data_IF_202760047052
#
_entry.id   IF_202760047052
#
_cell.length_a   1.000
_cell.length_b   1.000
_cell.length_c   1.000
_cell.angle_alpha   90.00
_cell.angle_beta   90.00
_cell.angle_gamma   90.00
#
_symmetry.space_group_name_H-M   'P 1'
#
loop_
_entity.id
_entity.type
_entity.pdbx_description
1 polymer ?
#
# COMPACT_ATOMS: atom_id res chain seq x y z
N UNK A 1 20.87 8.10 33.64
CA UNK A 1 19.50 8.52 34.02
C UNK A 1 18.74 9.49 32.58
N UNK A 2 18.07 8.24 32.19
CA UNK A 2 17.59 8.60 30.27
C UNK A 2 16.51 9.54 30.80
N UNK A 3 16.81 11.16 30.23
CA UNK A 3 15.56 11.97 29.92
C UNK A 3 14.58 11.53 29.79
N UNK A 4 13.36 11.23 30.63
CA UNK A 4 11.84 11.12 30.97
C UNK A 4 11.45 11.82 30.23
N UNK A 5 11.54 12.20 28.89
CA UNK A 5 10.83 13.49 28.12
C UNK A 5 10.04 13.30 27.00
N UNK A 6 8.62 12.56 27.19
CA UNK A 6 8.06 12.39 26.12
C UNK A 6 6.86 13.46 25.37
N UNK A 7 7.43 14.12 24.38
CA UNK A 7 6.32 15.15 23.95
C UNK A 7 6.18 16.50 25.09
N UNK A 8 7.14 16.72 25.68
CA UNK A 8 7.92 18.03 26.63
C UNK A 8 6.83 17.53 28.30
N UNK A 9 6.77 16.32 28.20
CA UNK A 9 5.87 16.52 30.06
C UNK A 9 6.98 15.25 30.26
N UNK A 10 7.48 15.42 31.37
CA UNK A 10 7.53 14.73 32.53
C UNK A 10 6.98 14.15 32.97
N UNK A 11 6.49 12.42 33.13
CA UNK A 11 6.09 11.13 33.41
C UNK A 11 6.14 11.61 34.96
N UNK A 12 7.51 11.18 35.12
CA UNK A 12 8.05 11.14 36.41
C UNK A 12 7.45 11.79 37.84
N UNK A 13 6.71 13.15 36.97
CA UNK A 13 6.19 14.00 38.42
C UNK A 13 4.64 14.05 38.20
N UNK A 14 4.13 13.15 37.27
CA UNK A 14 2.73 13.37 37.37
C UNK A 14 2.38 12.08 38.31
N UNK A 15 1.04 12.73 38.70
CA UNK A 15 0.47 11.34 39.82
C UNK A 15 -0.63 10.46 38.87
N UNK A 16 -0.70 9.47 39.14
CA UNK A 16 -1.57 8.07 38.34
C UNK A 16 -2.97 8.93 38.08
N UNK A 17 -3.78 10.32 38.26
CA UNK A 17 -4.65 10.65 37.44
C UNK A 17 -4.50 11.31 36.62
N UNK A 18 -3.50 11.98 36.32
CA UNK A 18 -2.78 13.15 35.34
C UNK A 18 -2.47 12.11 34.10
N UNK A 19 -1.74 10.81 34.34
CA UNK A 19 -1.13 10.10 33.45
C UNK A 19 -2.10 9.06 32.28
N UNK A 20 -3.87 9.05 32.89
CA UNK A 20 -4.94 8.69 32.52
C UNK A 20 -5.08 9.85 30.83
N UNK A 21 -5.15 11.05 31.17
CA UNK A 21 -5.62 12.70 29.81
C UNK A 21 -4.24 12.15 29.25
N UNK A 22 -3.03 11.87 29.76
CA UNK A 22 -1.55 12.35 29.21
C UNK A 22 -1.81 10.67 28.04
N UNK A 23 -2.33 9.67 28.61
CA UNK A 23 -2.35 8.22 27.54
C UNK A 23 -3.28 8.75 27.05
N UNK A 24 -5.05 9.47 26.73
CA UNK A 24 -5.74 9.93 26.46
C UNK A 24 -5.90 10.50 25.39
N UNK A 25 -4.32 11.40 25.00
CA UNK A 25 -4.05 12.29 23.90
C UNK A 25 -3.55 11.38 22.77
N UNK A 26 -3.38 10.54 23.18
CA UNK A 26 -3.02 9.27 22.13
C UNK A 26 -4.03 8.56 21.82
N UNK A 27 -5.03 8.69 21.44
CA UNK A 27 -6.20 7.96 21.32
C UNK A 27 -6.73 8.59 19.66
N UNK A 28 -5.39 9.13 18.80
CA UNK A 28 -6.00 10.06 17.56
C UNK A 28 -5.50 8.51 16.76
N UNK A 29 -5.92 8.67 15.29
CA UNK A 29 -5.38 7.28 13.97
C UNK A 29 -3.86 8.01 13.86
N UNK A 30 -3.33 8.96 13.65
CA UNK A 30 -1.75 9.22 13.32
C UNK A 30 -0.98 9.34 14.38
N UNK A 31 -1.54 9.55 15.52
CA UNK A 31 -0.60 8.84 17.13
C UNK A 31 -0.45 7.78 17.47
N UNK A 32 -1.51 7.01 17.80
CA UNK A 32 -1.69 5.84 17.72
C UNK A 32 -0.08 4.60 16.63
N UNK A 33 -0.48 5.45 15.08
CA UNK A 33 0.62 4.69 14.43
C UNK A 33 2.46 5.09 14.65
N UNK A 34 2.30 6.81 15.22
CA UNK A 34 4.01 7.55 14.76
C UNK A 34 3.70 7.29 16.58
N UNK A 35 3.47 7.43 17.18
CA UNK A 35 3.93 6.84 19.09
C UNK A 35 3.92 6.02 19.63
N UNK A 36 4.14 4.71 19.31
CA UNK A 36 4.28 3.45 19.57
C UNK A 36 5.11 2.99 21.23
N UNK A 37 6.12 4.00 20.51
CA UNK A 37 7.24 3.62 21.97
C UNK A 37 6.98 4.68 23.24
N UNK A 38 6.57 5.60 22.90
CA UNK A 38 5.53 6.50 24.22
C UNK A 38 4.24 6.31 24.52
N UNK A 39 3.78 5.01 23.85
CA UNK A 39 2.15 5.03 24.64
C UNK A 39 3.08 3.25 25.28
N UNK A 40 3.92 2.59 24.87
CA UNK A 40 3.78 1.66 25.74
C UNK A 40 5.02 1.98 26.74
N UNK A 41 5.78 3.37 26.78
CA UNK A 41 6.47 3.97 28.08
C UNK A 41 5.89 4.54 29.09
N UNK A 42 5.05 5.05 28.62
CA UNK A 42 3.90 5.72 29.54
C UNK A 42 3.07 4.84 30.38
N UNK A 43 2.39 3.68 29.60
CA UNK A 43 2.02 2.48 30.33
C UNK A 43 2.83 1.98 31.58
N UNK A 44 4.46 1.79 30.92
CA UNK A 44 5.34 1.29 31.66
C UNK A 44 5.80 1.67 33.26
N UNK A 45 5.10 3.26 32.80
CA UNK A 45 5.81 4.64 33.92
C UNK A 45 4.40 4.38 34.94
N UNK A 46 3.23 3.99 34.16
CA UNK A 46 1.74 3.95 34.91
C UNK A 46 2.15 3.04 36.09
N UNK A 47 1.94 1.27 35.55
CA UNK A 47 2.18 0.33 36.21
C UNK A 47 3.31 0.63 37.05
N UNK A 48 4.44 1.04 36.95
CA UNK A 48 5.82 1.36 37.91
C UNK A 48 4.70 2.21 39.17
N UNK A 49 4.37 2.80 39.22
CA UNK A 49 3.87 4.48 39.38
C UNK A 49 3.09 3.55 40.56
N UNK A 50 1.73 3.22 40.17
CA UNK A 50 1.07 2.52 40.72
C UNK A 50 1.22 1.69 41.91
N UNK A 51 2.26 0.18 41.32
CA UNK A 51 3.08 -0.27 42.50
C UNK A 51 3.58 0.27 43.60
N UNK A 52 4.67 1.33 43.40
CA UNK A 52 5.23 2.25 44.53
C UNK A 52 4.10 2.75 45.47
N UNK A 53 3.30 3.84 44.56
CA UNK A 53 1.93 4.33 45.87
C UNK A 53 0.93 3.06 46.43
N UNK A 54 1.06 2.11 45.72
CA UNK A 54 0.66 0.69 46.47
C UNK A 54 1.07 0.16 47.49
N UNK A 55 2.54 0.10 47.15
CA UNK A 55 3.22 -0.56 48.29
C UNK A 55 3.57 0.88 49.56
N UNK A 56 3.60 1.58 49.27
CA UNK A 56 4.17 2.72 50.49
C UNK A 56 2.72 3.21 50.93
N UNK A 57 1.14 3.22 50.53
CA UNK A 57 0.10 3.35 50.77
C UNK A 57 -0.08 1.86 52.00
N UNK A 58 0.28 0.54 51.58
CA UNK A 58 -0.57 -0.22 52.70
C UNK A 58 0.73 -0.16 53.23
N UNK A 59 1.93 0.07 53.10
CA UNK A 59 2.86 0.04 54.40
C UNK A 59 2.42 1.29 55.51
N UNK A 60 2.27 2.56 55.20
CA UNK A 60 1.48 3.23 56.03
C UNK A 60 -0.16 2.86 56.93
N UNK A 61 -0.95 2.37 55.81
CA UNK A 61 -2.00 1.87 56.22
C UNK A 61 -1.70 0.47 57.78
N UNK A 62 -0.70 -0.79 57.49
CA UNK A 62 -0.33 -1.49 58.72
C UNK A 62 0.76 -0.48 59.63
N UNK A 63 1.29 0.42 59.18
CA UNK A 63 1.76 0.90 60.35
C UNK A 63 0.91 1.42 61.69
N UNK A 64 -0.28 1.99 60.96
CA UNK A 64 -1.79 2.51 61.55
C UNK A 64 -2.60 1.97 62.19
N UNK A 65 -2.47 0.58 61.67
CA UNK A 65 -3.93 -0.42 62.06
C UNK A 65 -2.96 -1.32 62.83
N UNK A 66 -1.87 -1.64 62.18
CA UNK A 66 -1.25 -3.38 63.11
C UNK A 66 -1.97 -4.54 62.20
N UNK A 67 -3.02 -3.97 61.01
CA UNK A 67 -3.09 -5.16 60.04
C UNK A 67 -2.83 -4.93 58.87
N UNK A 68 -3.36 -6.41 57.93
CA UNK A 68 -3.46 -5.38 56.07
C UNK A 68 -5.18 -5.48 56.01
N UNK A 69 -5.86 -6.22 56.57
CA UNK A 69 -7.12 -6.44 56.56
C UNK A 69 -7.90 -5.29 56.16
N UNK A 70 -8.46 -5.18 55.15
CA UNK A 70 -9.44 -3.80 54.87
C UNK A 70 -8.35 -2.83 53.88
N UNK A 71 -7.49 -3.02 53.74
CA UNK A 71 -6.80 -2.26 53.10
C UNK A 71 -7.36 -2.24 51.38
N UNK A 72 -7.58 -0.90 50.80
CA UNK A 72 -8.50 -0.85 49.75
C UNK A 72 -7.31 0.51 48.82
N UNK A 73 -7.25 0.51 47.91
CA UNK A 73 -5.92 1.53 47.17
C UNK A 73 -6.61 1.96 45.46
N UNK A 74 -6.94 3.23 45.72
CA UNK A 74 -7.86 4.05 44.74
C UNK A 74 -7.04 4.19 43.67
N UNK A 75 -7.17 2.83 42.71
CA UNK A 75 -5.63 2.48 41.67
C UNK A 75 -6.12 4.10 40.56
N UNK A 76 -7.65 4.00 40.16
CA UNK A 76 -7.83 4.27 38.58
C UNK A 76 -7.23 3.71 37.39
N UNK A 77 -7.05 2.14 38.27
CA UNK A 77 -6.34 1.27 36.64
C UNK A 77 -7.73 0.68 35.82
N UNK A 78 -8.91 0.81 35.90
CA UNK A 78 -9.95 0.29 35.36
C UNK A 78 -9.95 1.66 34.14
N UNK A 79 -10.11 2.77 34.39
CA UNK A 79 -10.05 3.78 33.63
C UNK A 79 -8.78 3.87 32.64
N UNK A 80 -7.81 3.40 33.00
CA UNK A 80 -6.24 3.71 32.41
C UNK A 80 -6.26 2.09 31.95
N UNK A 81 -7.08 1.23 32.58
CA UNK A 81 -7.54 0.22 30.93
C UNK A 81 -7.98 0.55 30.13
N UNK A 82 -9.20 0.91 30.63
CA UNK A 82 -10.53 1.26 29.50
C UNK A 82 -9.49 2.43 28.41
N UNK A 83 -8.97 3.27 28.87
CA UNK A 83 -7.99 3.88 27.88
C UNK A 83 -7.48 3.77 27.00
N UNK A 84 -6.26 2.52 27.52
CA UNK A 84 -5.12 1.47 26.41
C UNK A 84 -6.12 0.82 26.34
N UNK A 85 -7.43 -0.08 26.46
CA UNK A 85 -8.39 -0.79 25.38
C UNK A 85 -8.69 -0.16 24.22
N UNK A 86 -8.95 1.43 24.47
CA UNK A 86 -9.02 2.04 23.43
C UNK A 86 -7.86 2.19 21.85
N UNK A 87 -6.73 2.71 22.56
CA UNK A 87 -5.62 2.77 22.01
C UNK A 87 -5.28 1.34 20.76
N UNK A 88 -5.64 -0.19 21.63
CA UNK A 88 -5.65 -1.26 21.11
C UNK A 88 -6.38 -1.35 19.88
N UNK A 89 -7.49 -1.40 20.36
CA UNK A 89 -8.77 -1.41 19.15
C UNK A 89 -8.28 -0.46 18.17
N UNK A 90 -8.11 1.18 18.26
CA UNK A 90 -8.29 1.64 17.04
C UNK A 90 -6.46 1.30 16.87
N UNK A 91 -5.77 0.81 17.17
CA UNK A 91 -4.16 -0.42 16.06
C UNK A 91 -5.15 -1.12 15.43
N UNK A 92 -6.04 -2.12 16.02
CA UNK A 92 -5.78 -3.34 15.10
C UNK A 92 -7.03 -2.62 13.87
N UNK A 93 -8.05 -1.91 14.02
CA UNK A 93 -8.61 -1.09 13.06
C UNK A 93 -7.81 -0.58 11.87
N UNK A 94 -6.61 -0.06 12.39
CA UNK A 94 -6.21 0.70 11.36
C UNK A 94 -5.12 -0.09 10.52
N UNK A 95 -5.16 -1.49 11.43
CA UNK A 95 -3.94 -2.43 10.65
C UNK A 95 -4.95 -3.38 10.05
N UNK A 96 -6.06 -3.39 10.29
CA UNK A 96 -7.20 -4.60 9.36
C UNK A 96 -7.94 -3.48 8.26
N UNK A 97 -7.56 -2.31 8.13
CA UNK A 97 -7.92 -1.16 7.39
C UNK A 97 -6.93 -1.13 5.85
N UNK A 98 -5.47 -1.44 6.85
CA UNK A 98 -4.29 -1.15 5.80
C UNK A 98 -4.23 -2.89 5.20
N UNK A 99 -4.55 -4.01 5.68
CA UNK A 99 -4.49 -5.06 4.92
C UNK A 99 -4.99 -5.59 4.00
N UNK A 100 -6.61 -4.66 4.23
CA UNK A 100 -7.81 -4.57 3.04
C UNK A 100 -7.29 -3.62 2.13
N UNK A 101 -6.59 -2.62 2.11
CA UNK A 101 -6.67 -1.99 1.17
C UNK A 101 -5.33 -2.74 0.39
N UNK A 102 -4.49 -2.98 1.00
CA UNK A 102 -3.07 -4.29 0.20
C UNK A 102 -4.45 -4.85 -0.73
N UNK A 103 -4.83 -5.88 -0.10
CA UNK A 103 -5.55 -6.82 -0.73
C UNK A 103 -6.55 -6.07 -1.77
N UNK A 104 -6.84 -4.76 -1.96
CA UNK A 104 -7.88 -4.52 -3.40
C UNK A 104 -6.97 -3.99 -4.35
N UNK A 105 -5.89 -3.56 -3.85
CA UNK A 105 -4.70 -3.26 -4.24
C UNK A 105 -3.93 -4.54 -5.47
N UNK A 106 -4.25 -5.41 -4.62
CA UNK A 106 -3.49 -6.70 -5.28
C UNK A 106 -4.56 -6.79 -6.23
N UNK A 107 -5.59 -7.22 -6.03
CA UNK A 107 -6.78 -7.29 -7.03
C UNK A 107 -6.47 -6.78 -7.86
N UNK A 108 -6.52 -4.66 -7.74
CA UNK A 108 -6.55 -3.86 -9.04
C UNK A 108 -5.19 -4.52 -9.98
N UNK A 109 -3.89 -4.59 -9.18
CA UNK A 109 -2.54 -4.91 -9.95
C UNK A 109 -3.14 -6.08 -11.07
N UNK A 110 -3.74 -7.31 -10.60
CA UNK A 110 -3.64 -8.32 -10.98
C UNK A 110 -4.77 -7.65 -12.49
N UNK A 111 -5.71 -7.54 -12.62
CA UNK A 111 -6.77 -6.89 -13.40
C UNK A 111 -5.81 -5.66 -14.13
N UNK A 112 -5.07 -4.99 -14.32
CA UNK A 112 -4.22 -4.17 -15.02
C UNK A 112 -3.56 -5.80 -15.56
N UNK A 113 -2.65 -5.75 -15.01
CA UNK A 113 -1.95 -7.41 -15.97
C UNK A 113 -3.08 -7.86 -16.96
N UNK A 114 -3.95 -8.83 -16.65
CA UNK A 114 -5.16 -9.28 -17.71
C UNK A 114 -5.13 -8.58 -18.53
N UNK A 115 -6.11 -6.84 -18.48
CA UNK A 115 -5.69 -6.01 -19.45
C UNK A 115 -4.77 -5.94 -19.93
N UNK A 116 -3.66 -5.54 -19.87
CA UNK A 116 -2.40 -5.55 -20.57
C UNK A 116 -1.91 -7.19 -21.65
N UNK A 117 -2.29 -8.32 -20.97
CA UNK A 117 -2.17 -9.32 -21.61
C UNK A 117 -3.80 -9.48 -23.51
N UNK A 118 -4.52 -8.99 -22.48
CA UNK A 118 -5.67 -9.00 -23.66
C UNK A 118 -5.36 -7.85 -24.60
N UNK A 119 -4.77 -6.53 -24.26
CA UNK A 119 -4.00 -5.83 -25.59
C UNK A 119 -2.96 -6.17 -26.60
N UNK A 120 -2.65 -7.45 -25.99
CA UNK A 120 -1.85 -7.74 -27.04
C UNK A 120 -2.27 -8.95 -27.76
N UNK A 121 -3.76 -9.06 -27.60
CA UNK A 121 -4.48 -10.27 -28.41
C UNK A 121 -5.66 -9.71 -29.36
N UNK A 122 -5.87 -8.29 -29.25
CA UNK A 122 -6.77 -7.42 -29.46
C UNK A 122 -6.63 -7.32 -30.69
N UNK A 123 -7.31 -7.39 -32.38
CA UNK A 123 -7.01 -7.02 -33.38
C UNK A 123 -7.75 -5.23 -33.59
N UNK A 124 -7.00 -4.31 -32.35
CA UNK A 124 -7.58 -2.69 -32.73
C UNK A 124 -6.68 -2.14 -33.27
N UNK A 125 -6.69 -1.17 -33.22
CA UNK A 125 -5.82 0.11 -34.09
C UNK A 125 -4.73 0.22 -33.00
N UNK A 126 -3.99 0.18 -33.73
CA UNK A 126 -2.34 0.17 -32.85
C UNK A 126 -2.77 1.43 -31.83
N UNK A 127 -2.70 2.65 -32.15
CA UNK A 127 -2.73 3.96 -31.62
C UNK A 127 -3.50 3.52 -31.02
N UNK A 128 -5.02 3.35 -30.31
CA UNK A 128 -5.97 2.92 -29.03
C UNK A 128 -5.10 2.14 -28.46
N UNK A 129 -4.59 1.19 -28.83
CA UNK A 129 -3.50 0.53 -27.92
C UNK A 129 -2.80 0.65 -27.12
N UNK A 130 -2.21 1.49 -28.02
CA UNK A 130 -0.76 2.30 -26.73
C UNK A 130 -1.41 3.48 -26.38
N UNK A 131 -2.57 3.65 -26.58
CA UNK A 131 -3.26 5.13 -25.59
C UNK A 131 -3.75 4.27 -24.53
N UNK A 132 -4.03 3.15 -24.45
CA UNK A 132 -4.93 2.07 -23.59
C UNK A 132 -3.51 1.50 -22.31
N UNK A 133 -2.65 1.37 -22.92
CA UNK A 133 -1.64 0.27 -22.02
C UNK A 133 -0.94 1.79 -21.59
N UNK A 134 -0.84 2.97 -22.00
CA UNK A 134 0.22 3.69 -21.24
C UNK A 134 -1.11 4.42 -19.83
N UNK A 135 -2.37 4.42 -19.99
CA UNK A 135 -3.29 4.66 -18.93
C UNK A 135 -3.23 3.15 -17.80
N UNK A 136 -3.15 2.22 -18.04
CA UNK A 136 -2.87 1.17 -17.73
C UNK A 136 -1.45 0.73 -16.66
N UNK A 137 -0.58 1.55 -17.25
CA UNK A 137 1.00 1.88 -17.10
C UNK A 137 0.67 3.54 -15.97
N UNK A 138 -0.07 3.79 -16.10
CA UNK A 138 -0.39 4.73 -14.52
C UNK A 138 -1.19 4.40 -13.66
N UNK A 139 -2.14 3.79 -14.43
CA UNK A 139 -2.96 2.97 -13.24
C UNK A 139 -2.22 2.44 -12.15
N UNK A 140 -1.53 1.44 -12.69
CA UNK A 140 -0.11 0.63 -12.01
C UNK A 140 0.34 1.35 -11.26
N UNK A 141 1.10 2.27 -11.09
CA UNK A 141 1.70 3.49 -10.76
C UNK A 141 1.25 4.25 -9.56
N UNK A 142 0.06 4.21 -9.92
CA UNK A 142 -0.90 4.66 -8.77
C UNK A 142 -1.50 4.06 -7.81
N UNK A 143 -1.41 2.55 -7.99
CA UNK A 143 -2.20 1.49 -7.03
C UNK A 143 -1.31 1.31 -6.29
N UNK A 144 -1.36 1.35 -4.96
CA UNK A 144 -0.93 1.38 -3.61
C UNK A 144 0.24 0.18 -3.44
N UNK A 145 0.36 0.33 -2.35
CA UNK A 145 1.15 -1.00 -2.44
C UNK A 145 0.22 -2.52 -2.06
N UNK A 146 0.81 -3.78 -1.97
CA UNK A 146 0.29 -4.37 -1.81
C UNK A 146 0.81 -5.61 -1.17
N UNK A 147 0.41 -7.04 -0.28
CA UNK A 147 0.65 -7.72 0.60
C UNK A 147 2.40 -7.94 0.28
N UNK A 148 3.29 -8.17 1.29
CA UNK A 148 4.74 -8.04 0.50
C UNK A 148 5.20 -9.36 0.52
N UNK A 149 4.22 -10.70 0.53
CA UNK A 149 4.04 -12.82 0.10
C UNK A 149 3.97 -12.21 -1.34
N UNK A 150 3.02 -11.13 -2.28
CA UNK A 150 2.41 -11.05 -3.51
C UNK A 150 3.38 -10.08 -4.13
N UNK A 151 4.19 -9.54 -3.31
CA UNK A 151 5.32 -8.69 -4.05
C UNK A 151 5.74 -8.73 -5.24
N UNK A 152 6.84 -9.62 -5.34
CA UNK A 152 7.77 -9.92 -6.61
C UNK A 152 6.73 -10.64 -7.21
N UNK A 153 6.19 -11.75 -6.98
CA UNK A 153 5.38 -12.70 -7.85
C UNK A 153 4.26 -11.42 -9.01
N UNK A 154 3.69 -10.21 -8.44
CA UNK A 154 2.90 -9.24 -9.31
C UNK A 154 3.60 -8.56 -10.33
N UNK A 155 5.11 -8.22 -9.55
CA UNK A 155 6.89 -7.69 -10.08
C UNK A 155 6.58 -8.19 -11.37
N UNK A 156 7.08 -9.74 -10.86
CA UNK A 156 7.43 -10.86 -12.48
C UNK A 156 6.28 -10.86 -13.38
N UNK A 157 5.08 -10.86 -12.98
CA UNK A 157 3.75 -11.38 -14.03
C UNK A 157 3.56 -9.55 -14.28
N UNK A 158 3.67 -8.83 -14.23
CA UNK A 158 3.61 -7.35 -14.71
C UNK A 158 4.77 -6.94 -15.95
N UNK A 159 5.65 -7.86 -15.69
CA UNK A 159 7.47 -7.19 -16.42
C UNK A 159 7.44 -8.45 -17.56
N UNK A 160 6.38 -9.47 -17.63
CA UNK A 160 6.00 -10.32 -18.53
C UNK A 160 5.13 -10.27 -19.31
N UNK A 161 4.21 -9.15 -18.76
CA UNK A 161 2.51 -8.83 -19.35
C UNK A 161 3.21 -7.90 -20.53
N UNK A 162 4.35 -6.88 -19.64
CA UNK A 162 4.95 -5.47 -20.86
C UNK A 162 5.36 -6.52 -21.62
N UNK A 163 6.63 -7.11 -21.60
CA UNK A 163 6.98 -7.99 -22.25
C UNK A 163 6.48 -8.00 -23.58
N UNK A 164 5.48 -9.39 -23.14
CA UNK A 164 4.45 -9.32 -24.22
C UNK A 164 3.69 -8.58 -25.26
N UNK A 165 4.17 -7.41 -24.76
CA UNK A 165 3.01 -6.06 -25.37
C UNK A 165 3.97 -5.86 -26.11
N UNK A 166 5.35 -5.72 -26.07
CA UNK A 166 6.05 -5.03 -26.53
C UNK A 166 6.52 -5.84 -27.73
N UNK A 167 6.98 -7.34 -27.94
CA UNK A 167 6.90 -8.11 -28.70
C UNK A 167 5.60 -8.09 -29.64
N UNK A 168 4.50 -7.96 -28.98
CA UNK A 168 3.23 -8.00 -30.05
C UNK A 168 3.45 -6.94 -30.99
N UNK A 169 3.88 -5.59 -30.39
CA UNK A 169 3.75 -4.48 -30.94
C UNK A 169 5.15 -4.68 -32.27
N UNK A 170 6.28 -5.43 -31.66
CA UNK A 170 7.23 -5.20 -33.02
C UNK A 170 6.92 -5.93 -33.80
N UNK A 171 6.28 -7.45 -33.73
CA UNK A 171 5.54 -8.42 -34.70
C UNK A 171 4.77 -7.63 -35.73
N UNK A 172 3.56 -6.74 -35.35
CA UNK A 172 2.67 -6.09 -35.54
C UNK A 172 3.14 -4.98 -37.11
N UNK A 173 4.64 -4.49 -36.30
CA UNK A 173 5.45 -3.07 -37.34
C UNK A 173 6.13 -4.10 -38.54
N UNK A 174 6.40 -5.46 -37.61
CA UNK A 174 6.83 -6.20 -38.67
C UNK A 174 6.07 -6.19 -40.34
N UNK A 175 4.90 -6.73 -40.13
CA UNK A 175 4.14 -7.27 -40.31
C UNK A 175 3.47 -6.30 -41.39
N UNK A 176 3.53 -5.32 -41.02
CA UNK A 176 2.89 -3.77 -41.94
C UNK A 176 3.98 -3.34 -42.87
N UNK A 177 5.21 -3.33 -42.57
CA UNK A 177 6.60 -3.10 -43.65
C UNK A 177 6.34 -4.29 -44.20
N UNK A 178 6.48 -5.42 -44.31
CA UNK A 178 6.50 -6.76 -45.19
C UNK A 178 5.32 -6.27 -46.01
N UNK A 179 4.15 -6.17 -45.25
CA UNK A 179 2.36 -5.71 -45.97
C UNK A 179 3.01 -4.52 -47.33
N UNK A 180 3.46 -3.43 -46.59
CA UNK A 180 4.03 -2.41 -47.62
C UNK A 180 5.13 -2.45 -48.42
N UNK A 181 5.90 -3.47 -48.26
CA UNK A 181 6.63 -3.85 -49.79
C UNK A 181 6.13 -4.89 -50.66
N UNK A 182 5.18 -5.30 -50.23
CA UNK A 182 4.80 -6.38 -51.26
C UNK A 182 3.51 -5.71 -52.44
N UNK A 183 3.13 -4.68 -51.46
CA UNK A 183 2.08 -3.39 -52.11
C UNK A 183 2.76 -2.51 -53.20
N UNK A 184 3.85 -2.21 -52.56
CA UNK A 184 4.75 -1.39 -53.46
C UNK A 184 5.78 -2.52 -54.46
N UNK A 185 5.66 -3.85 -54.39
CA UNK A 185 6.50 -4.69 -55.88
C UNK A 185 5.37 -4.69 -56.67
N UNK A 186 4.72 -5.31 -56.00
CA UNK A 186 2.90 -5.32 -56.85
C UNK A 186 2.72 -4.00 -57.77
N UNK A 187 2.87 -3.17 -57.34
CA UNK A 187 2.33 -1.86 -57.92
C UNK A 187 3.48 -1.45 -59.11
N UNK A 188 4.34 -1.69 -58.86
CA UNK A 188 6.40 -1.75 -59.56
C UNK A 188 6.23 -2.85 -60.86
N UNK A 189 5.23 -3.65 -60.35
CA UNK A 189 5.08 -5.07 -61.70
C UNK A 189 3.62 -4.46 -62.60
N UNK A 190 2.69 -3.76 -62.00
CA UNK A 190 1.44 -3.29 -62.86
C UNK A 190 2.29 -2.23 -63.73
N UNK A 191 3.25 -1.25 -63.28
CA UNK A 191 3.45 -0.13 -63.73
C UNK A 191 4.53 -0.85 -65.33
N UNK A 192 5.37 -1.44 -64.78
CA UNK A 192 5.77 -2.65 -65.89
C UNK A 192 5.51 -3.05 -67.01
N UNK A 193 3.74 -3.85 -66.36
CA UNK A 193 3.43 -4.39 -67.66
C UNK A 193 1.96 -3.69 -68.30
N UNK A 194 2.10 -2.23 -67.46
CA UNK A 194 1.27 -0.95 -68.46
C UNK A 194 2.68 -0.55 -69.52
N UNK A 195 3.66 -0.26 -69.27
CA UNK A 195 4.70 0.25 -69.79
C UNK A 195 5.23 -0.96 -71.16
N UNK A 196 4.90 -2.14 -70.51
CA UNK A 196 4.87 -3.19 -72.29
C UNK A 196 3.87 -3.27 -73.09
N UNK A 197 2.64 -3.07 -72.62
CA UNK A 197 1.66 -2.65 -73.45
C UNK A 197 1.46 -1.02 -73.77
N UNK A 198 1.74 -0.73 -73.35
CA UNK A 198 1.61 0.97 -74.11
C UNK A 198 3.15 1.46 -75.29
N UNK A 199 4.27 0.60 -74.71
CA UNK A 199 5.41 -0.05 -75.97
C UNK A 199 5.19 -0.75 -76.92
N UNK A 200 4.42 -1.48 -76.90
CA UNK A 200 3.96 -2.38 -77.88
C UNK A 200 2.92 -1.84 -78.92
N UNK A 201 3.18 -1.58 -79.73
CA UNK A 201 2.39 -1.08 -80.90
C UNK A 201 1.75 -1.84 -81.46
N UNK A 202 0.49 -2.53 -81.21
CA UNK A 202 0.16 -3.11 -82.01
C UNK A 202 -0.87 -2.30 -82.70
N UNK A 203 -0.33 -1.79 -83.90
CA UNK A 203 -1.33 -1.69 -84.74
C UNK A 203 -2.21 -2.35 -85.05
N UNK A 204 -3.86 -2.18 -84.46
CA UNK A 204 -4.52 -3.18 -84.80
C UNK A 204 -5.16 -2.33 -86.54
N UNK A 205 -5.15 -3.39 -88.00
CA UNK A 205 -5.73 -3.15 -88.97
C UNK A 205 -7.09 -2.82 -88.77
#
# INVERSE_FOLDING_TARGET
TADSTIGGVEYHKCSLSELIPALEAYCTKEKVQTCHKEIEELRSWYYKRLKAETDEARKTYEQEHNTVEGFVFESHESEFKEVYGRIKELRKRIETEHQKDQENNLQKKLQIIEKIEALAQAPESMNKTFAEFRTLQEEWKNTGEVPAAEEKTVWEKYHMSVGKFYDYVKIDRELRDLDQKRNYEARIALCEAAEKLAGSKHVVK
#
